data_IF_909172157113
#
_entry.id   IF_909172157113
#
_cell.length_a   1.000
_cell.length_b   1.000
_cell.length_c   1.000
_cell.angle_alpha   90.00
_cell.angle_beta   90.00
_cell.angle_gamma   90.00
#
_symmetry.space_group_name_H-M   'P 1'
#
loop_
_entity.id
_entity.type
_entity.pdbx_description
1 polymer ?
#
# COMPACT_ATOMS: atom_id res chain seq x y z
N UNK A 1 -21.57 3.97 20.30
CA UNK A 1 -20.81 4.66 20.38
C UNK A 1 -19.07 3.71 20.45
N UNK A 2 -18.90 2.95 20.04
CA UNK A 2 -17.22 2.58 20.24
C UNK A 2 -16.60 3.63 19.32
N UNK A 3 -15.60 2.85 20.64
CA UNK A 3 -13.95 3.82 20.32
C UNK A 3 -13.00 3.09 19.73
N UNK A 4 -12.38 3.12 18.33
CA UNK A 4 -11.55 1.53 18.21
C UNK A 4 -9.97 2.79 17.77
N UNK A 5 -9.44 2.13 17.97
CA UNK A 5 -7.58 2.53 17.34
C UNK A 5 -7.71 1.76 15.43
N UNK A 6 -6.61 2.87 14.87
CA UNK A 6 -6.60 2.40 13.67
C UNK A 6 -5.31 2.82 13.45
N UNK A 7 -3.95 1.93 12.83
CA UNK A 7 -2.80 2.14 13.24
C UNK A 7 -2.65 2.89 11.12
N UNK A 8 -2.07 4.16 11.49
CA UNK A 8 -1.70 4.56 9.93
C UNK A 8 -0.79 3.99 9.43
N UNK A 9 -0.29 2.69 9.33
CA UNK A 9 0.49 1.55 8.34
C UNK A 9 1.34 0.53 9.63
N UNK A 10 2.83 -0.05 9.10
CA UNK A 10 3.10 -1.08 9.48
C UNK A 10 4.45 -0.33 10.06
N UNK A 11 4.84 0.47 10.26
CA UNK A 11 6.00 0.64 11.01
C UNK A 11 7.10 1.51 9.57
N UNK A 12 7.16 0.34 8.47
CA UNK A 12 8.09 0.99 7.34
C UNK A 12 6.96 1.73 6.71
N UNK A 13 5.59 1.84 6.13
CA UNK A 13 4.93 2.46 5.44
C UNK A 13 3.59 3.05 6.80
N UNK A 14 3.63 4.67 5.83
CA UNK A 14 2.76 5.80 6.64
C UNK A 14 1.82 5.68 5.97
N UNK A 15 0.41 5.72 5.41
CA UNK A 15 -1.00 5.96 5.12
C UNK A 15 -1.72 6.94 5.53
N UNK A 16 -1.18 7.76 6.36
CA UNK A 16 -2.21 8.97 7.27
C UNK A 16 -2.30 9.87 6.42
N UNK A 17 -1.59 10.45 5.42
CA UNK A 17 -1.65 11.27 4.63
C UNK A 17 -2.80 11.04 3.18
N UNK A 18 -2.52 9.89 2.96
CA UNK A 18 -3.88 9.54 2.13
C UNK A 18 -5.54 9.22 2.97
N UNK A 19 -5.19 8.83 4.00
CA UNK A 19 -6.74 8.85 5.03
C UNK A 19 -7.05 10.07 5.20
N UNK A 20 -6.19 11.25 5.71
CA UNK A 20 -6.72 12.38 5.86
C UNK A 20 -7.29 13.02 4.67
N UNK A 21 -6.45 12.99 3.51
CA UNK A 21 -6.54 13.72 2.19
C UNK A 21 -7.98 13.61 1.90
N UNK A 22 -8.30 12.18 1.61
CA UNK A 22 -9.43 11.85 1.48
C UNK A 22 -10.69 11.17 1.74
N UNK A 23 -10.42 11.32 3.50
CA UNK A 23 -11.54 11.18 4.59
C UNK A 23 -12.17 10.09 4.28
N UNK A 24 -11.20 9.13 4.76
CA UNK A 24 -11.09 7.39 4.66
C UNK A 24 -10.53 7.17 5.88
N UNK A 25 -10.71 5.54 5.95
CA UNK A 25 -9.76 4.74 6.73
C UNK A 25 -9.84 3.28 6.21
N UNK A 26 -8.45 2.91 5.81
CA UNK A 26 -8.70 1.90 4.24
C UNK A 26 -7.89 0.51 5.26
N UNK A 27 -8.29 -0.59 5.01
CA UNK A 27 -7.16 -1.77 5.53
C UNK A 27 -7.43 -3.13 3.84
N UNK A 28 -6.35 -3.61 4.30
CA UNK A 28 -5.99 -4.70 2.87
C UNK A 28 -5.60 -6.22 3.88
N UNK A 29 -5.13 -7.34 3.26
CA UNK A 29 -5.25 -7.23 1.61
C UNK A 29 -7.20 -6.94 1.56
N UNK A 30 -7.45 -6.46 -0.23
CA UNK A 30 -8.63 -6.47 -0.88
C UNK A 30 -8.67 -7.24 -1.48
N UNK A 31 -7.62 -7.97 -2.41
CA UNK A 31 -7.43 -8.62 -3.97
C UNK A 31 -8.56 -9.36 -4.07
N UNK A 32 -8.87 -10.19 -3.20
CA UNK A 32 -9.87 -11.68 -3.16
C UNK A 32 -11.68 -10.63 -2.98
N UNK A 33 -11.53 -9.55 -3.28
CA UNK A 33 -13.04 -8.73 -3.22
C UNK A 33 -13.61 -8.18 -2.59
N UNK A 34 -14.77 -7.95 -2.18
CA UNK A 34 -15.44 -7.83 -1.22
C UNK A 34 -15.72 -8.59 -0.18
N UNK A 35 -15.81 -8.52 1.34
CA UNK A 35 -15.58 -8.82 2.69
C UNK A 35 -16.84 -9.67 2.45
N UNK A 36 -18.11 -9.26 2.26
CA UNK A 36 -19.57 -10.49 2.76
C UNK A 36 -19.56 -10.93 1.42
N UNK A 37 -19.15 -11.04 0.27
CA UNK A 37 -18.86 -11.88 -0.74
C UNK A 37 -18.14 -13.25 -0.46
N UNK A 38 -16.90 -13.40 0.00
CA UNK A 38 -15.49 -13.39 0.07
C UNK A 38 -15.06 -14.31 1.73
N UNK A 39 -15.79 -14.12 2.67
CA UNK A 39 -15.76 -14.01 4.21
C UNK A 39 -14.75 -15.50 4.32
N UNK A 40 -15.11 -16.75 3.96
CA UNK A 40 -13.86 -17.29 3.36
C UNK A 40 -12.57 -17.54 3.54
N UNK A 41 -11.69 -16.85 2.25
CA UNK A 41 -10.84 -15.97 2.28
C UNK A 41 -10.23 -15.18 3.06
N UNK A 42 -11.05 -14.37 4.42
CA UNK A 42 -10.34 -13.65 5.25
C UNK A 42 -10.63 -14.13 6.21
N UNK A 43 -11.43 -14.89 6.27
CA UNK A 43 -11.42 -15.89 7.53
C UNK A 43 -10.61 -17.32 8.11
N UNK A 44 -10.63 -17.66 7.06
CA UNK A 44 -9.70 -19.35 7.03
C UNK A 44 -8.06 -18.58 7.66
N UNK A 45 -7.35 -19.05 8.57
CA UNK A 45 -6.21 -19.09 9.11
C UNK A 45 -4.76 -19.69 8.02
N UNK A 46 -5.24 -20.34 7.22
CA UNK A 46 -4.70 -21.06 6.01
C UNK A 46 -4.16 -20.01 4.75
N UNK A 47 -5.23 -19.16 4.87
CA UNK A 47 -5.25 -18.23 4.03
C UNK A 47 -4.17 -16.84 3.84
N UNK A 48 -3.77 -16.68 2.33
CA UNK A 48 -2.48 -15.16 2.59
C UNK A 48 -3.46 -13.93 3.00
N UNK A 49 -4.88 -13.73 2.90
CA UNK A 49 -5.42 -12.80 2.87
C UNK A 49 -6.25 -12.62 4.36
N UNK A 50 -5.85 -13.90 5.38
CA UNK A 50 -6.64 -13.63 6.41
C UNK A 50 -5.59 -12.55 7.11
N UNK A 51 -6.73 -11.67 8.07
CA UNK A 51 -5.89 -10.66 8.89
C UNK A 51 -7.44 -10.56 9.85
N UNK A 52 -6.58 -10.76 11.23
CA UNK A 52 -8.02 -10.53 12.47
C UNK A 52 -8.87 -9.25 12.48
N UNK A 53 -8.22 -8.10 11.66
CA UNK A 53 -8.80 -6.99 11.84
C UNK A 53 -9.76 -6.84 10.42
N UNK A 54 -9.89 -7.32 9.56
CA UNK A 54 -10.70 -7.19 8.27
C UNK A 54 -12.51 -7.25 8.40
N UNK A 55 -12.36 -8.65 9.60
CA UNK A 55 -13.69 -8.54 10.00
C UNK A 55 -14.06 -7.88 11.11
N UNK A 56 -13.97 -7.43 11.65
CA UNK A 56 -14.11 -6.11 12.73
C UNK A 56 -14.25 -4.88 11.87
N UNK A 57 -13.48 -5.03 11.07
CA UNK A 57 -13.38 -3.86 10.44
C UNK A 57 -15.10 -3.58 9.19
N UNK A 58 -15.30 -4.87 8.63
CA UNK A 58 -16.25 -4.86 7.84
C UNK A 58 -17.41 -5.18 9.23
N UNK A 59 -17.68 -6.22 10.00
CA UNK A 59 -18.56 -6.14 10.31
C UNK A 59 -19.34 -5.53 11.65
N UNK A 60 -18.07 -5.02 12.54
CA UNK A 60 -18.26 -4.30 13.62
C UNK A 60 -18.05 -2.66 13.44
N UNK A 61 -17.62 -2.19 12.83
CA UNK A 61 -17.08 -0.60 12.21
C UNK A 61 -18.06 -0.29 11.98
N UNK A 62 -18.98 0.74 12.87
CA UNK A 62 -20.39 1.42 12.56
C UNK A 62 -20.55 2.84 12.20
N UNK A 63 -21.46 3.32 11.83
CA UNK A 63 -21.69 4.95 11.40
C UNK A 63 -21.89 5.32 12.56
N UNK A 64 -20.87 6.25 12.82
CA UNK A 64 -21.52 7.41 13.97
C UNK A 64 -19.88 6.62 15.23
N UNK A 65 -19.27 5.58 14.83
CA UNK A 65 -18.26 5.19 15.55
C UNK A 65 -16.84 6.23 15.46
N UNK A 66 -16.07 6.05 16.98
CA UNK A 66 -14.80 6.82 16.82
C UNK A 66 -13.78 6.08 16.40
N UNK A 67 -12.73 6.46 15.41
CA UNK A 67 -11.10 5.81 15.33
C UNK A 67 -10.61 6.87 15.61
N UNK A 68 -8.85 6.61 16.26
CA UNK A 68 -7.75 6.98 16.72
C UNK A 68 -6.96 6.66 15.70
N UNK A 69 -6.75 7.44 14.55
CA UNK A 69 -5.66 7.23 14.04
C UNK A 69 -4.02 7.72 14.44
N UNK A 70 -3.18 6.33 14.29
CA UNK A 70 -2.41 6.32 15.03
C UNK A 70 -0.71 5.99 14.56
N UNK A 71 0.46 6.82 15.11
CA UNK A 71 1.80 6.38 14.65
C UNK A 71 2.54 6.01 15.61
N UNK A 72 3.48 5.12 15.84
CA UNK A 72 4.78 5.06 16.87
C UNK A 72 5.18 6.50 16.98
N UNK A 73 5.42 6.83 18.57
CA UNK A 73 5.97 7.78 18.68
C UNK A 73 7.23 7.38 19.76
N UNK A 74 8.32 6.59 19.60
CA UNK A 74 9.07 6.18 20.81
C UNK A 74 8.82 4.78 21.12
N UNK A 75 8.48 4.95 22.38
CA UNK A 75 7.75 4.14 23.29
C UNK A 75 6.19 4.10 23.32
N UNK A 76 5.39 4.94 23.00
CA UNK A 76 4.38 5.50 23.29
C UNK A 76 3.78 5.89 21.77
N UNK A 77 2.49 6.26 21.68
CA UNK A 77 1.68 6.37 20.37
C UNK A 77 1.49 7.73 20.26
N UNK A 78 1.30 8.27 19.25
CA UNK A 78 1.40 9.86 18.79
C UNK A 78 -0.85 9.74 17.92
N UNK A 79 -1.27 10.48 18.66
CA UNK A 79 -2.85 10.55 17.79
C UNK A 79 -2.10 11.76 16.56
N UNK A 80 -2.32 11.12 15.60
CA UNK A 80 -2.63 11.98 14.30
C UNK A 80 -3.41 12.76 13.93
N UNK A 81 -5.08 11.60 14.33
CA UNK A 81 -5.88 12.15 14.03
C UNK A 81 -7.02 11.74 15.01
N UNK A 82 -8.34 12.04 15.35
CA UNK A 82 -9.50 11.32 15.75
C UNK A 82 -10.26 11.56 14.74
N UNK A 83 -11.16 10.30 14.27
CA UNK A 83 -12.46 10.60 13.24
C UNK A 83 -13.67 9.95 13.57
N UNK A 84 -15.02 10.50 12.62
CA UNK A 84 -16.02 9.43 13.20
C UNK A 84 -16.50 8.64 11.68
N UNK A 85 -16.23 7.70 11.85
CA UNK A 85 -16.96 6.65 10.43
C UNK A 85 -18.46 7.75 9.98
N UNK A 86 -18.52 7.60 8.85
CA UNK A 86 -19.81 8.40 7.90
C UNK A 86 -20.19 7.63 6.99
N UNK A 87 -19.96 6.64 6.41
CA UNK A 87 -20.38 5.36 5.22
C UNK A 87 -20.31 3.67 6.01
N UNK A 88 -21.34 3.35 5.58
CA UNK A 88 -20.99 2.19 5.19
C UNK A 88 -19.79 1.53 4.86
N UNK A 89 -19.92 0.17 5.03
CA UNK A 89 -18.60 -0.46 4.45
C UNK A 89 -18.41 -0.30 2.55
N UNK A 90 -17.68 -0.33 1.96
CA UNK A 90 -17.26 0.20 0.73
C UNK A 90 -15.86 -1.12 0.33
N UNK A 91 -16.22 -1.66 -1.06
CA UNK A 91 -14.95 -2.46 -1.38
C UNK A 91 -14.70 -1.36 -2.67
N UNK A 92 -13.83 -0.77 -2.38
CA UNK A 92 -13.12 -0.14 -3.32
C UNK A 92 -12.10 -0.08 -4.54
N UNK A 93 -12.21 -0.46 -5.92
CA UNK A 93 -10.73 -0.36 -6.88
C UNK A 93 -9.80 1.02 -6.75
N UNK A 94 -10.01 1.93 -6.87
CA UNK A 94 -9.49 2.92 -6.15
C UNK A 94 -8.35 2.72 -5.43
N UNK A 95 -8.24 1.70 -4.26
CA UNK A 95 -7.39 1.70 -3.41
C UNK A 95 -6.69 0.20 -3.34
N UNK A 96 -7.06 -0.06 -4.73
CA UNK A 96 -6.35 -1.34 -5.12
C UNK A 96 -4.90 -1.38 -5.19
N UNK A 97 -4.02 -0.10 -5.19
CA UNK A 97 -2.54 -0.16 -5.13
C UNK A 97 -2.37 1.12 -4.28
N UNK A 98 -2.30 1.21 -2.71
CA UNK A 98 -1.89 2.17 -1.75
C UNK A 98 -0.74 2.37 -1.57
N UNK A 99 0.79 2.13 -2.82
CA UNK A 99 1.81 2.33 -2.24
C UNK A 99 2.41 0.86 -2.22
N UNK A 100 2.01 0.24 -3.38
CA UNK A 100 2.29 -1.31 -3.36
C UNK A 100 1.00 -2.16 -2.75
N UNK A 101 0.16 -1.28 -1.91
CA UNK A 101 -0.69 -2.32 -1.69
C UNK A 101 -2.17 -2.85 -1.75
N UNK A 102 -2.75 -3.72 -1.79
CA UNK A 102 -4.41 -3.51 -2.36
C UNK A 102 -4.78 -3.39 -0.67
N UNK A 103 -5.39 -1.94 -0.50
CA UNK A 103 -5.95 -2.00 0.57
C UNK A 103 -7.77 -1.32 0.44
N UNK A 104 -8.29 -2.28 -0.50
CA UNK A 104 -9.67 -2.05 -0.96
C UNK A 104 -10.68 -2.13 -0.13
N UNK A 105 -10.36 -2.40 1.25
CA UNK A 105 -11.34 -2.27 2.46
C UNK A 105 -11.55 -0.92 2.99
N UNK A 106 -12.83 -0.03 2.42
CA UNK A 106 -12.98 1.26 3.24
C UNK A 106 -14.31 1.21 3.49
N UNK A 107 -13.80 2.91 4.34
CA UNK A 107 -15.04 3.85 5.13
C UNK A 107 -14.64 4.94 5.29
N UNK A 108 -15.97 5.68 4.73
CA UNK A 108 -15.52 7.71 5.03
C UNK A 108 -15.39 7.56 5.92
N UNK A 109 -14.98 8.57 6.56
CA UNK A 109 -13.96 9.01 7.65
C UNK A 109 -13.90 10.66 8.16
N UNK A 110 -15.10 11.47 8.95
CA UNK A 110 -14.63 12.70 8.95
C UNK A 110 -13.51 12.49 10.36
N UNK A 111 -11.97 13.11 9.41
CA UNK A 111 -10.99 13.68 10.42
C UNK A 111 -10.87 14.85 10.86
N UNK A 112 -10.64 14.75 12.34
CA UNK A 112 -9.90 16.07 13.15
C UNK A 112 -8.44 16.06 13.50
N UNK A 113 -7.40 16.64 13.17
CA UNK A 113 -6.06 17.07 13.70
C UNK A 113 -6.21 17.57 14.72
N UNK A 114 -5.33 16.72 15.97
CA UNK A 114 -5.12 17.75 17.31
C UNK A 114 -4.36 18.95 16.53
N UNK A 115 -4.50 20.28 17.71
CA UNK A 115 -3.39 21.35 17.02
C UNK A 115 -2.02 21.57 18.01
N UNK A 116 -1.63 20.34 18.60
CA UNK A 116 -0.03 20.12 19.12
C UNK A 116 -0.42 18.05 18.95
N UNK A 117 0.89 18.37 19.06
CA UNK A 117 1.09 17.07 19.08
C UNK A 117 0.64 15.81 20.54
N UNK A 118 0.09 15.04 20.45
CA UNK A 118 -0.95 13.84 21.51
C UNK A 118 -0.07 12.89 21.85
N UNK A 119 0.68 12.71 22.49
CA UNK A 119 1.11 11.63 22.93
C UNK A 119 0.37 10.41 24.00
N UNK A 120 -0.28 9.60 24.08
CA UNK A 120 -0.88 8.56 24.98
C UNK A 120 -0.57 7.41 25.00
N UNK A 121 -0.25 6.37 26.43
CA UNK A 121 0.02 5.23 26.78
C UNK A 121 -1.30 4.90 26.67
N UNK A 122 -1.56 3.44 26.50
CA UNK A 122 -2.45 2.21 26.75
C UNK A 122 -3.02 2.14 24.78
N UNK A 123 -2.66 2.21 23.88
CA UNK A 123 -2.94 1.91 22.51
C UNK A 123 -2.05 0.61 22.51
N UNK A 124 -2.19 -0.25 21.50
CA UNK A 124 -1.85 -1.11 21.45
C UNK A 124 -0.84 -1.51 19.11
N UNK A 125 -0.12 -2.35 19.46
CA UNK A 125 0.76 -2.50 17.82
C UNK A 125 -0.57 -3.11 17.54
N UNK A 126 -1.47 -3.17 16.04
CA UNK A 126 -2.63 -3.70 15.80
C UNK A 126 -2.89 -2.32 15.01
N UNK A 127 -3.44 -3.09 13.65
CA UNK A 127 -4.41 -2.24 12.83
C UNK A 127 -5.51 -1.94 13.13
N UNK A 128 -6.53 -2.55 13.53
CA UNK A 128 -8.05 -2.40 14.12
C UNK A 128 -8.46 -3.19 15.43
N UNK A 129 -8.31 -2.02 16.31
CA UNK A 129 -9.22 -2.27 17.62
C UNK A 129 -9.82 -1.80 18.69
N UNK A 130 -10.37 -2.52 19.33
CA UNK A 130 -11.60 -1.92 20.46
C UNK A 130 -10.70 -1.15 21.45
N UNK A 131 -10.86 0.13 21.54
CA UNK A 131 -10.24 0.96 22.89
C UNK A 131 -11.19 1.36 24.24
N UNK A 132 -11.15 0.52 24.83
CA UNK A 132 -11.57 0.55 26.34
C UNK A 132 -11.16 1.40 27.47
N UNK A 133 -10.38 2.03 27.52
CA UNK A 133 -9.02 3.17 27.95
C UNK A 133 -9.86 4.13 28.51
N UNK A 134 -10.06 4.28 29.65
CA UNK A 134 -10.43 5.83 29.62
C UNK A 134 -10.17 6.77 29.44
N UNK A 135 -8.58 7.28 29.85
CA UNK A 135 -7.43 8.18 29.35
C UNK A 135 -7.15 8.23 28.01
N UNK A 136 -7.51 7.35 26.97
CA UNK A 136 -7.10 7.08 25.49
C UNK A 136 -8.81 7.84 25.06
N UNK A 137 -9.88 7.54 25.64
CA UNK A 137 -11.33 7.81 25.11
C UNK A 137 -11.13 9.21 25.22
N UNK A 138 -11.00 9.52 26.46
CA UNK A 138 -10.82 11.34 26.71
C UNK A 138 -9.74 12.40 26.33
N UNK A 139 -8.98 12.03 25.97
CA UNK A 139 -7.89 12.24 24.83
C UNK A 139 -8.50 12.68 23.76
N UNK A 140 -9.16 11.30 23.19
CA UNK A 140 -9.82 11.14 21.60
C UNK A 140 -10.85 12.14 21.72
N UNK A 141 -11.98 12.41 22.81
CA UNK A 141 -13.28 13.16 22.64
C UNK A 141 -12.40 14.58 22.60
N UNK A 142 -11.24 15.12 23.33
CA UNK A 142 -10.79 16.00 23.48
C UNK A 142 -10.42 16.50 21.88
N UNK A 143 -9.43 15.89 21.07
CA UNK A 143 -9.35 16.39 19.47
C UNK A 143 -10.34 16.29 18.77
N UNK A 144 -11.37 15.38 19.07
CA UNK A 144 -12.71 15.50 18.15
C UNK A 144 -13.69 16.86 18.89
N UNK A 145 -13.34 17.37 19.76
CA UNK A 145 -13.93 18.69 20.22
C UNK A 145 -13.24 20.10 20.23
N UNK A 146 -12.06 20.06 19.74
CA UNK A 146 -10.90 21.08 19.97
C UNK A 146 -10.05 20.92 18.42
N UNK A 147 -9.42 19.99 18.13
CA UNK A 147 -9.35 19.71 16.79
C UNK A 147 -9.62 20.55 15.68
N UNK A 148 -8.60 19.98 14.76
CA UNK A 148 -8.81 21.05 13.40
C UNK A 148 -9.94 19.78 12.08
N UNK A 149 -10.73 20.67 11.75
CA UNK A 149 -11.16 19.51 10.35
C UNK A 149 -10.50 19.19 9.68
N UNK A 150 -9.52 18.21 9.12
CA UNK A 150 -9.24 17.82 8.23
C UNK A 150 -9.87 18.12 6.58
N UNK A 151 -9.09 19.28 5.62
CA UNK A 151 -9.71 19.23 4.45
C UNK A 151 -9.49 17.96 3.67
N UNK A 152 -10.27 17.47 3.39
CA UNK A 152 -11.03 16.06 2.05
C UNK A 152 -11.43 16.84 0.72
N UNK A 153 -10.29 15.37 -0.19
CA UNK A 153 -10.72 15.82 -1.24
C UNK A 153 -11.32 14.74 -1.95
N UNK A 154 -12.43 14.54 -2.91
CA UNK A 154 -13.15 13.60 -3.52
C UNK A 154 -11.95 13.03 -3.45
N UNK A 155 -12.43 11.30 -3.66
CA UNK A 155 -12.29 9.97 -4.22
C UNK A 155 -11.63 10.17 -5.45
N UNK A 156 -10.33 9.87 -6.00
CA UNK A 156 -9.71 9.24 -7.45
C UNK A 156 -10.81 8.54 -8.16
N UNK A 157 -11.53 8.99 -9.30
CA UNK A 157 -12.35 8.34 -10.02
C UNK A 157 -11.01 6.85 -10.09
N UNK A 158 -11.73 5.88 -10.60
CA UNK A 158 -11.61 4.58 -11.04
C UNK A 158 -11.25 4.63 -12.08
N UNK A 159 -9.96 4.53 -12.31
CA UNK A 159 -9.44 4.02 -13.89
C UNK A 159 -9.76 2.83 -14.22
N UNK A 160 -9.57 3.37 -15.63
CA UNK A 160 -9.89 2.01 -16.59
C UNK A 160 -8.66 1.25 -16.94
N UNK A 161 -8.68 0.03 -16.75
CA UNK A 161 -7.91 -0.96 -16.96
C UNK A 161 -7.20 -0.80 -18.58
N UNK A 162 -5.71 -0.05 -18.95
CA UNK A 162 -5.56 -0.10 -20.13
C UNK A 162 -4.72 -1.33 -20.91
N UNK A 163 -5.15 -1.09 -22.63
CA UNK A 163 -5.33 -2.71 -23.13
C UNK A 163 -3.41 -2.21 -23.42
N UNK A 164 -2.78 -3.73 -23.88
CA UNK A 164 -1.89 -3.72 -24.82
C UNK A 164 -1.34 -2.86 -25.57
N UNK A 165 -2.44 -2.48 -26.32
CA UNK A 165 -2.29 -1.33 -27.50
C UNK A 165 -2.49 0.20 -27.10
N UNK A 166 -2.86 0.22 -26.34
CA UNK A 166 -3.34 1.43 -25.23
C UNK A 166 -1.53 1.84 -25.11
N UNK A 167 -1.41 1.35 -24.41
CA UNK A 167 -0.10 1.18 -23.94
C UNK A 167 1.15 1.47 -25.14
N UNK A 168 0.97 0.38 -26.13
CA UNK A 168 1.75 0.60 -27.13
C UNK A 168 1.65 2.20 -27.95
N UNK A 169 0.46 2.42 -28.04
CA UNK A 169 0.26 4.17 -28.44
C UNK A 169 0.60 5.02 -27.58
N UNK A 170 0.55 4.98 -26.73
CA UNK A 170 1.05 5.55 -25.81
C UNK A 170 2.82 5.65 -25.59
N UNK A 171 3.16 4.88 -25.78
CA UNK A 171 4.89 4.66 -26.06
C UNK A 171 4.81 5.26 -27.38
N UNK A 172 4.24 5.28 -28.29
CA UNK A 172 4.53 5.76 -29.88
C UNK A 172 5.02 6.95 -29.45
N UNK A 173 3.47 7.52 -28.81
CA UNK A 173 2.96 8.32 -29.04
C UNK A 173 5.06 9.59 -28.52
N UNK A 174 5.34 9.31 -27.23
CA UNK A 174 6.47 9.68 -26.53
C UNK A 174 7.56 9.53 -27.19
N UNK A 175 7.37 8.74 -28.67
CA UNK A 175 8.86 9.07 -29.64
C UNK A 175 9.53 7.52 -29.85
N UNK A 176 9.21 6.41 -28.80
CA UNK A 176 9.55 5.05 -29.01
C UNK A 176 9.07 4.16 -30.15
N UNK A 177 10.10 3.65 -31.02
CA UNK A 177 9.59 2.69 -32.26
C UNK A 177 9.19 1.90 -31.95
N UNK A 178 8.12 1.65 -32.55
CA UNK A 178 6.70 0.68 -32.96
C UNK A 178 7.17 -1.12 -32.38
N UNK A 179 8.32 -1.57 -32.96
CA UNK A 179 8.78 -2.35 -32.40
C UNK A 179 9.41 -2.68 -31.05
N UNK A 180 9.68 -1.61 -30.70
CA UNK A 180 10.54 -1.55 -29.06
C UNK A 180 9.60 -1.59 -28.41
N UNK A 181 8.57 -0.74 -28.74
CA UNK A 181 7.24 -0.57 -27.70
C UNK A 181 6.46 -1.79 -27.47
N UNK A 182 6.15 -3.03 -28.67
CA UNK A 182 6.07 -3.82 -28.47
C UNK A 182 6.52 -4.57 -27.62
N UNK A 183 8.17 -5.10 -28.06
CA UNK A 183 8.84 -5.59 -27.23
C UNK A 183 8.70 -5.48 -25.76
N UNK A 184 8.66 -4.43 -25.55
CA UNK A 184 8.81 -3.75 -23.78
C UNK A 184 7.37 -3.76 -23.05
N UNK A 185 5.96 -3.87 -23.93
CA UNK A 185 4.67 -4.10 -23.57
C UNK A 185 4.90 -5.37 -23.61
N UNK A 186 4.96 -7.02 -24.16
CA UNK A 186 5.30 -7.93 -24.27
C UNK A 186 5.97 -8.54 -23.35
N UNK A 187 6.85 -7.72 -23.57
CA UNK A 187 7.70 -8.21 -21.93
C UNK A 187 7.07 -8.23 -20.70
N UNK A 188 6.45 -7.37 -20.04
CA UNK A 188 6.04 -6.51 -19.27
C UNK A 188 4.71 -7.34 -18.82
N UNK A 189 3.82 -8.05 -19.63
CA UNK A 189 2.95 -9.04 -19.94
C UNK A 189 3.37 -10.38 -19.82
N UNK A 190 4.52 -10.96 -20.04
CA UNK A 190 5.04 -11.81 -19.70
C UNK A 190 5.56 -11.95 -18.41
N UNK A 191 6.10 -10.89 -18.10
CA UNK A 191 6.31 -10.89 -16.33
C UNK A 191 5.36 -11.09 -15.52
N UNK A 192 4.59 -10.05 -15.61
CA UNK A 192 3.00 -10.18 -14.92
C UNK A 192 2.80 -11.82 -14.57
N UNK A 193 2.44 -12.11 -15.68
CA UNK A 193 2.05 -13.86 -15.48
C UNK A 193 2.95 -14.92 -15.27
N UNK A 194 4.40 -14.12 -15.07
CA UNK A 194 6.03 -15.67 -13.80
C UNK A 194 5.12 -14.87 -12.60
N UNK A 195 4.97 -13.58 -12.30
CA UNK A 195 4.63 -13.18 -11.22
C UNK A 195 3.26 -13.65 -10.44
N UNK A 196 2.93 -13.50 -11.68
CA UNK A 196 1.42 -14.27 -10.49
C UNK A 196 0.85 -15.99 -10.62
N UNK A 197 1.90 -16.72 -11.67
CA UNK A 197 2.15 -17.83 -11.09
C UNK A 197 3.28 -17.88 -9.52
N UNK A 198 4.07 -17.19 -9.38
CA UNK A 198 4.87 -17.36 -8.39
C UNK A 198 4.11 -16.94 -7.02
N UNK A 199 2.96 -16.09 -7.42
CA UNK A 199 2.36 -15.72 -6.28
C UNK A 199 1.57 -17.00 -5.47
N UNK A 200 0.91 -17.50 -6.58
CA UNK A 200 0.16 -19.00 -6.30
C UNK A 200 0.95 -20.23 -6.54
N UNK A 201 1.94 -20.36 -6.46
CA UNK A 201 2.85 -21.40 -6.69
C UNK A 201 4.23 -21.44 -5.97
N UNK A 202 4.91 -20.28 -5.76
CA UNK A 202 6.12 -20.37 -5.63
C UNK A 202 6.54 -19.87 -3.96
N UNK A 203 6.33 -21.07 -3.13
CA UNK A 203 6.41 -21.33 -1.62
C UNK A 203 7.77 -21.12 -1.53
N UNK A 204 8.71 -22.03 -2.51
CA UNK A 204 10.13 -21.78 -2.38
C UNK A 204 10.92 -21.17 -3.42
N UNK A 205 10.34 -19.95 -3.93
CA UNK A 205 10.86 -19.16 -4.64
C UNK A 205 11.26 -18.22 -4.48
N UNK A 206 13.15 -18.14 -4.77
CA UNK A 206 13.78 -17.04 -3.79
C UNK A 206 14.09 -16.05 -4.60
N UNK A 207 14.49 -14.82 -3.96
CA UNK A 207 15.41 -13.64 -4.28
C UNK A 207 15.80 -14.01 -5.32
N UNK A 208 16.95 -14.79 -5.84
CA UNK A 208 17.70 -14.89 -7.09
C UNK A 208 16.74 -15.25 -8.01
N UNK A 209 15.77 -16.14 -8.14
CA UNK A 209 14.99 -16.57 -9.05
C UNK A 209 13.86 -15.12 -9.58
N UNK A 210 13.71 -13.84 -8.57
CA UNK A 210 12.63 -12.83 -8.83
C UNK A 210 13.74 -11.66 -9.85
N UNK A 211 14.73 -11.87 -9.21
CA UNK A 211 16.11 -10.55 -9.86
C UNK A 211 15.98 -11.64 -11.19
N UNK A 212 16.18 -12.80 -11.41
CA UNK A 212 16.74 -13.28 -12.94
C UNK A 212 15.62 -13.21 -13.45
N UNK A 213 14.50 -13.68 -13.16
CA UNK A 213 13.53 -14.19 -14.15
C UNK A 213 12.05 -12.35 -14.38
N UNK A 214 12.20 -12.00 -13.40
CA UNK A 214 11.41 -10.50 -13.30
C UNK A 214 12.38 -9.07 -13.49
N UNK A 215 13.29 -9.08 -12.37
CA UNK A 215 13.61 -7.99 -12.67
C UNK A 215 14.60 -7.50 -13.90
N UNK A 216 16.08 -8.08 -13.95
CA UNK A 216 16.69 -8.18 -15.13
C UNK A 216 16.04 -8.16 -16.50
N UNK A 217 15.06 -9.05 -16.89
CA UNK A 217 13.92 -9.08 -18.02
C UNK A 217 13.30 -7.85 -18.52
N UNK A 218 13.08 -7.38 -17.04
CA UNK A 218 11.89 -5.73 -17.38
C UNK A 218 13.58 -4.67 -17.49
N UNK A 219 14.90 -4.33 -17.01
CA UNK A 219 15.67 -3.60 -17.33
C UNK A 219 16.17 -3.85 -18.62
N UNK A 220 16.38 -5.11 -18.72
CA UNK A 220 16.87 -5.35 -20.43
C UNK A 220 15.51 -4.63 -21.64
N UNK A 221 14.38 -5.39 -21.44
CA UNK A 221 13.66 -4.15 -21.74
C UNK A 221 13.27 -2.98 -21.92
N UNK A 222 13.49 -2.13 -21.32
CA UNK A 222 13.57 -1.09 -21.12
C UNK A 222 14.86 -0.52 -21.44
N UNK A 223 15.83 -1.04 -21.61
CA UNK A 223 16.89 -0.26 -22.85
C UNK A 223 18.18 -0.67 -21.77
N UNK A 224 18.35 -0.71 -20.59
CA UNK A 224 19.55 -0.76 -20.19
C UNK A 224 20.25 -2.47 -20.38
N UNK A 225 21.46 -2.28 -21.41
CA UNK A 225 22.44 -3.27 -21.68
C UNK A 225 22.96 -4.18 -20.64
N UNK A 226 23.38 -5.13 -20.72
CA UNK A 226 23.66 -6.04 -19.36
C UNK A 226 24.99 -5.86 -19.08
N UNK A 227 25.84 -5.18 -19.87
CA UNK A 227 27.03 -4.38 -19.44
C UNK A 227 26.94 -3.54 -18.39
N UNK A 228 25.56 -2.96 -18.10
CA UNK A 228 25.37 -1.45 -17.56
C UNK A 228 25.03 -2.03 -16.71
N UNK A 229 24.72 -3.01 -16.43
CA UNK A 229 23.98 -3.44 -15.12
C UNK A 229 24.82 -4.79 -13.77
N UNK A 230 25.01 -4.48 -12.71
CA UNK A 230 25.55 -5.48 -11.75
C UNK A 230 24.05 -5.87 -10.56
N UNK A 231 24.40 -7.68 -10.74
CA UNK A 231 23.77 -8.12 -9.74
C UNK A 231 24.33 -8.70 -8.78
N UNK A 232 23.58 -8.21 -7.57
CA UNK A 232 24.69 -8.46 -5.98
C UNK A 232 26.17 -8.09 -6.11
N UNK A 233 25.75 -6.54 -6.28
CA UNK A 233 27.35 -5.38 -6.03
C UNK A 233 26.79 -4.99 -4.93
N UNK A 234 28.23 -4.77 -4.03
CA UNK A 234 28.12 -4.53 -2.87
C UNK A 234 27.33 -4.78 -1.56
N UNK A 235 26.63 -6.02 -1.99
CA UNK A 235 25.70 -6.77 -1.05
C UNK A 235 24.34 -5.36 -1.61
N UNK A 236 24.31 -5.28 -2.41
CA UNK A 236 22.81 -4.23 -2.99
C UNK A 236 22.67 -5.49 -4.46
N UNK A 237 21.36 -5.38 -4.29
CA UNK A 237 20.71 -6.68 -5.04
C UNK A 237 20.56 -6.24 -7.07
N UNK A 238 20.33 -5.33 -7.13
CA UNK A 238 20.82 -4.50 -9.05
C UNK A 238 20.92 -3.33 -8.93
N UNK A 239 22.22 -3.17 -9.26
CA UNK A 239 22.91 -1.48 -9.23
C UNK A 239 22.74 -1.21 -11.17
N UNK A 240 22.44 -0.33 -11.62
CA UNK A 240 22.08 0.67 -12.66
C UNK A 240 23.52 1.09 -13.06
N UNK A 241 24.36 1.25 -13.94
CA UNK A 241 25.19 2.29 -14.80
C UNK A 241 25.00 3.00 -16.02
N UNK A 242 25.57 4.80 -15.98
CA UNK A 242 25.05 5.18 -16.79
C UNK A 242 26.11 4.22 -18.55
N UNK A 243 27.31 3.89 -18.03
CA UNK A 243 28.02 2.94 -19.08
C UNK A 243 28.41 2.13 -19.11
N UNK A 244 29.33 0.77 -19.90
CA UNK A 244 29.43 -0.25 -19.14
C UNK A 244 30.09 0.06 -18.28
N UNK A 245 30.39 -0.76 -17.59
CA UNK A 245 31.16 -1.43 -15.81
C UNK A 245 32.02 -1.67 -15.82
N UNK A 246 33.04 -0.61 -15.17
CA UNK A 246 34.31 -0.66 -14.79
C UNK A 246 34.71 -1.18 -13.11
N UNK A 247 35.18 -1.65 -12.90
CA UNK A 247 35.71 -1.90 -11.40
C UNK A 247 36.32 -0.70 -11.18
N UNK A 248 35.90 -0.28 -9.81
CA UNK A 248 37.23 1.32 -9.14
C UNK A 248 36.62 2.30 -10.40
N UNK A 249 35.73 2.22 -11.47
CA UNK A 249 35.73 3.29 -12.09
C UNK A 249 33.90 3.58 -12.16
N UNK A 250 33.08 3.25 -12.19
CA UNK A 250 32.17 3.05 -12.23
C UNK A 250 31.22 3.85 -11.51
N UNK A 251 30.39 5.16 -11.28
CA UNK A 251 29.32 5.12 -10.75
C UNK A 251 28.00 4.96 -10.46
N UNK A 252 27.44 4.34 -9.57
CA UNK A 252 26.03 3.55 -9.92
C UNK A 252 24.92 5.15 -10.23
N UNK A 253 24.63 4.68 -11.14
CA UNK A 253 22.83 5.74 -11.61
C UNK A 253 22.02 5.46 -10.78
N UNK A 254 21.55 3.98 -10.57
CA UNK A 254 20.33 3.44 -9.69
C UNK A 254 20.55 2.30 -9.02
N UNK A 255 19.94 2.15 -7.38
CA UNK A 255 20.18 1.07 -6.50
C UNK A 255 18.73 0.31 -6.80
N UNK A 256 18.44 -0.45 -6.94
CA UNK A 256 17.14 -1.18 -7.11
C UNK A 256 17.43 -2.54 -5.84
N UNK A 257 16.28 -2.78 -4.75
CA UNK A 257 16.41 -3.50 -3.86
C UNK A 257 15.01 -4.61 -3.86
N UNK A 258 15.41 -5.84 -3.85
CA UNK A 258 14.08 -6.71 -3.49
C UNK A 258 14.13 -7.56 -3.37
#
# INVERSE_FOLDING_TARGET
MAVWQCAAGDGNRDYADVFLKYGVFLVGPGSDGPYFGNEGAYNDLDSASCRPFIKPFAEHLAIGDRLILKRPSSQQWEILAVGEVVSDYLHSQVFADVEGWDLQHCRSVRWKTPRSQEIVGGLTRGTLKGVNIPSVIAAADQVWTSGQDAATTPLPIERKRISVDEVVDALMSEGIPVQRAQLMTDTIWRLRRVAQWYQKHGADVGEHEIRTFLIVPLLTSLGWAEQKVKIEWNRMDVVLFDTAYKRGVSNPLVIIES
#
